data_IF_219755094129
#
_entry.id   IF_219755094129
#
_cell.length_a   1.000
_cell.length_b   1.000
_cell.length_c   1.000
_cell.angle_alpha   90.00
_cell.angle_beta   90.00
_cell.angle_gamma   90.00
#
_symmetry.space_group_name_H-M   'P 1'
#
loop_
_entity.id
_entity.type
_entity.pdbx_description
1 polymer ?
#
# COMPACT_ATOMS: atom_id res chain seq x y z
N UNK A 1 -14.93 42.92 -85.64
CA UNK A 1 -14.08 41.38 -85.19
C UNK A 1 -13.62 41.17 -83.82
N UNK A 2 -13.35 42.69 -83.44
CA UNK A 2 -13.02 42.50 -81.84
C UNK A 2 -13.86 41.90 -80.99
N UNK A 3 -15.12 42.69 -80.68
CA UNK A 3 -16.38 41.97 -80.08
C UNK A 3 -17.00 40.45 -80.27
N UNK A 4 -16.66 40.05 -81.31
CA UNK A 4 -17.51 38.32 -81.60
C UNK A 4 -16.47 37.70 -80.95
N UNK A 5 -15.05 38.37 -80.83
CA UNK A 5 -13.98 37.44 -80.20
C UNK A 5 -13.97 37.56 -78.98
N UNK A 6 -14.58 38.56 -78.27
CA UNK A 6 -14.24 38.54 -76.93
C UNK A 6 -16.25 38.17 -76.27
N UNK A 7 -17.20 37.64 -76.88
CA UNK A 7 -18.31 37.29 -76.77
C UNK A 7 -17.55 35.79 -76.88
N UNK A 8 -17.17 35.35 -77.49
CA UNK A 8 -16.80 34.41 -77.90
C UNK A 8 -15.41 33.51 -76.50
N UNK A 9 -14.90 33.91 -76.14
CA UNK A 9 -13.98 33.87 -75.11
C UNK A 9 -14.66 34.26 -73.92
N UNK A 10 -16.25 34.98 -73.69
CA UNK A 10 -16.87 35.01 -72.56
C UNK A 10 -17.47 33.84 -72.43
N UNK A 11 -18.20 33.10 -73.57
CA UNK A 11 -18.88 32.01 -73.79
C UNK A 11 -18.10 30.99 -73.69
N UNK A 12 -16.61 30.73 -73.93
CA UNK A 12 -16.08 29.73 -73.68
C UNK A 12 -15.77 29.47 -72.28
N UNK A 13 -15.07 30.19 -71.12
CA UNK A 13 -15.13 30.67 -69.78
C UNK A 13 -15.89 30.69 -69.06
N UNK A 14 -17.50 30.71 -69.58
CA UNK A 14 -18.54 30.09 -69.03
C UNK A 14 -19.03 28.88 -68.79
N UNK A 15 -18.59 28.11 -69.98
CA UNK A 15 -18.91 26.71 -70.42
C UNK A 15 -17.60 25.91 -69.50
N UNK A 16 -16.51 26.42 -69.12
CA UNK A 16 -15.47 25.79 -68.59
C UNK A 16 -15.72 26.07 -67.23
N UNK A 17 -16.10 27.19 -66.33
CA UNK A 17 -16.65 27.24 -65.18
C UNK A 17 -17.31 26.61 -64.86
N UNK A 18 -18.70 26.42 -65.42
CA UNK A 18 -19.84 25.80 -65.30
C UNK A 18 -19.53 24.22 -65.38
N UNK A 19 -18.53 23.38 -65.96
CA UNK A 19 -18.31 22.25 -66.49
C UNK A 19 -17.46 21.71 -65.01
N UNK A 20 -16.93 22.68 -64.00
CA UNK A 20 -16.20 22.33 -63.07
C UNK A 20 -16.91 21.36 -61.86
N UNK A 21 -16.40 20.48 -61.42
CA UNK A 21 -17.18 19.54 -60.73
C UNK A 21 -16.73 20.17 -58.79
N UNK A 22 -17.38 21.42 -58.34
CA UNK A 22 -16.51 21.56 -57.24
C UNK A 22 -18.26 20.28 -56.22
N UNK A 23 -16.95 20.01 -55.58
CA UNK A 23 -17.51 18.97 -54.33
C UNK A 23 -18.69 20.12 -53.39
N UNK A 24 -19.86 20.23 -53.54
CA UNK A 24 -20.61 20.40 -53.09
C UNK A 24 -20.35 21.11 -51.26
N UNK A 25 -20.40 21.27 -50.29
CA UNK A 25 -20.40 21.98 -49.73
C UNK A 25 -20.80 20.69 -48.74
N UNK A 26 -20.11 19.49 -47.65
CA UNK A 26 -20.96 18.37 -47.14
C UNK A 26 -21.27 19.26 -46.05
N UNK A 27 -22.38 19.25 -45.90
CA UNK A 27 -22.93 19.97 -44.87
C UNK A 27 -22.73 19.35 -43.50
N UNK A 28 -21.47 20.26 -42.97
CA UNK A 28 -21.24 20.89 -41.28
C UNK A 28 -20.54 19.02 -40.85
N UNK A 29 -19.80 18.72 -41.18
CA UNK A 29 -18.70 17.57 -40.47
C UNK A 29 -18.39 17.72 -38.53
N UNK A 30 -18.76 19.41 -38.80
CA UNK A 30 -18.66 20.41 -37.44
C UNK A 30 -20.10 20.19 -36.84
N UNK A 31 -21.37 19.83 -37.24
CA UNK A 31 -22.25 19.85 -36.42
C UNK A 31 -22.79 18.54 -35.92
N UNK A 32 -22.39 17.70 -36.92
CA UNK A 32 -22.35 16.21 -36.05
C UNK A 32 -21.12 15.96 -34.88
N UNK A 33 -20.60 16.94 -34.95
CA UNK A 33 -19.56 16.44 -33.45
C UNK A 33 -20.01 17.87 -32.55
N UNK A 34 -20.22 19.09 -33.14
CA UNK A 34 -20.88 20.09 -32.59
C UNK A 34 -22.22 20.09 -32.48
N UNK A 35 -23.14 19.38 -31.39
CA UNK A 35 -24.09 19.97 -31.07
C UNK A 35 -24.52 18.80 -30.08
N UNK A 36 -24.24 19.03 -29.46
CA UNK A 36 -24.78 18.02 -27.86
C UNK A 36 -26.58 19.00 -27.59
N UNK A 37 -27.35 18.32 -27.94
CA UNK A 37 -28.59 18.66 -27.31
C UNK A 37 -28.32 20.05 -26.17
N UNK A 38 -28.44 21.34 -26.27
CA UNK A 38 -28.42 22.21 -25.25
C UNK A 38 -29.23 21.59 -23.89
N UNK A 39 -30.29 21.14 -24.07
CA UNK A 39 -31.13 20.97 -22.81
C UNK A 39 -30.40 19.52 -22.25
N UNK A 40 -28.94 18.77 -22.74
CA UNK A 40 -28.54 17.51 -22.03
C UNK A 40 -27.06 18.45 -21.89
N UNK A 41 -26.98 19.42 -22.30
CA UNK A 41 -25.62 20.49 -21.65
C UNK A 41 -25.86 21.66 -20.27
N UNK A 42 -27.18 21.67 -20.13
CA UNK A 42 -27.59 22.83 -19.15
C UNK A 42 -28.63 21.91 -19.10
N UNK A 43 -27.62 20.79 -17.30
CA UNK A 43 -28.22 20.26 -16.59
C UNK A 43 -28.30 21.38 -15.90
N UNK A 44 -28.63 21.37 -14.54
CA UNK A 44 -28.53 21.92 -13.36
C UNK A 44 -27.17 21.60 -12.79
N UNK A 45 -26.59 22.07 -12.25
CA UNK A 45 -25.30 22.17 -11.43
C UNK A 45 -25.41 21.25 -10.47
N UNK A 46 -24.82 20.13 -10.06
CA UNK A 46 -24.97 19.00 -9.25
C UNK A 46 -24.14 19.36 -7.72
N UNK A 47 -25.30 19.28 -6.65
CA UNK A 47 -24.77 19.84 -5.48
C UNK A 47 -23.27 20.13 -5.41
N UNK A 48 -22.24 19.33 -5.69
CA UNK A 48 -20.83 19.90 -5.88
C UNK A 48 -20.27 20.06 -6.82
N UNK A 49 -20.99 20.61 -7.28
CA UNK A 49 -20.30 21.55 -8.30
C UNK A 49 -20.85 23.37 -8.12
N UNK A 50 -22.29 23.15 -7.56
CA UNK A 50 -22.47 24.47 -7.37
C UNK A 50 -21.78 25.48 -6.46
N UNK A 51 -20.86 25.25 -5.85
CA UNK A 51 -19.52 26.27 -5.24
C UNK A 51 -18.74 26.92 -6.40
N UNK A 52 -18.33 26.05 -7.31
CA UNK A 52 -17.49 26.81 -8.46
C UNK A 52 -18.47 28.06 -9.70
N UNK A 53 -19.49 27.97 -9.00
CA UNK A 53 -20.14 29.07 -9.99
C UNK A 53 -21.04 29.71 -9.26
N UNK A 54 -20.59 30.04 -8.02
CA UNK A 54 -21.05 31.26 -7.02
C UNK A 54 -20.05 32.30 -7.17
N UNK A 55 -19.72 33.27 -8.19
CA UNK A 55 -19.15 34.12 -8.08
C UNK A 55 -19.25 35.39 -6.96
N UNK A 56 -18.70 35.38 -5.78
CA UNK A 56 -19.06 36.21 -5.06
C UNK A 56 -18.63 37.64 -5.31
N UNK A 57 -20.21 38.28 -5.51
CA UNK A 57 -20.29 39.55 -5.63
C UNK A 57 -19.76 40.67 -4.71
N UNK A 58 -18.44 41.15 -5.10
CA UNK A 58 -18.13 41.57 -4.40
C UNK A 58 -17.61 41.87 -3.41
N UNK A 59 -16.23 42.18 -2.96
CA UNK A 59 -15.38 41.94 -1.67
C UNK A 59 -15.28 40.99 -0.55
N UNK A 60 -14.99 40.35 -0.33
CA UNK A 60 -13.45 39.97 0.72
C UNK A 60 -12.32 38.91 0.34
N UNK A 61 -10.93 39.30 0.22
CA UNK A 61 -10.55 38.29 0.11
C UNK A 61 -10.76 37.08 1.44
N UNK A 62 -10.14 35.58 0.97
CA UNK A 62 -10.01 34.50 2.10
C UNK A 62 -8.91 35.25 3.35
N UNK A 63 -9.78 35.91 3.86
CA UNK A 63 -9.37 35.69 5.43
C UNK A 63 -9.09 34.15 5.69
N UNK A 64 -7.63 34.21 5.47
CA UNK A 64 -7.36 32.86 6.44
C UNK A 64 -7.57 32.46 7.79
N UNK A 65 -8.97 32.29 7.87
CA UNK A 65 -9.14 31.74 9.44
C UNK A 65 -8.07 31.10 10.04
N UNK A 66 -7.44 31.92 10.51
CA UNK A 66 -6.62 31.29 11.79
C UNK A 66 -7.19 30.75 12.90
N UNK A 67 -8.40 29.87 13.07
CA UNK A 67 -9.26 29.68 14.31
C UNK A 67 -8.26 29.19 15.45
N UNK A 68 -7.56 30.22 16.36
CA UNK A 68 -6.76 30.24 17.24
C UNK A 68 -8.49 30.22 18.13
N UNK A 69 -8.48 29.03 19.44
CA UNK A 69 -10.26 28.83 19.64
C UNK A 69 -10.02 27.08 19.96
N UNK A 70 -9.60 27.11 21.37
CA UNK A 70 -10.07 25.10 21.49
C UNK A 70 -11.32 24.94 21.23
N UNK A 71 -10.97 23.97 20.09
CA UNK A 71 -11.98 22.83 20.12
C UNK A 71 -11.45 21.63 20.84
N UNK A 72 -11.93 20.97 21.15
CA UNK A 72 -11.43 19.53 21.79
C UNK A 72 -10.86 18.97 20.82
N UNK A 73 -9.30 18.34 21.21
CA UNK A 73 -8.67 17.48 19.76
C UNK A 73 -9.65 16.71 19.21
N UNK A 74 -9.87 16.56 18.24
CA UNK A 74 -10.71 15.70 17.18
C UNK A 74 -9.68 14.62 17.49
N UNK A 75 -10.28 13.48 17.95
CA UNK A 75 -8.65 12.42 18.11
C UNK A 75 -8.35 12.08 16.78
N UNK A 76 -7.81 12.21 16.55
CA UNK A 76 -6.46 12.12 15.11
C UNK A 76 -7.36 10.85 14.34
N UNK A 77 -8.11 11.40 13.51
CA UNK A 77 -8.36 10.25 12.55
C UNK A 77 -7.26 9.51 12.84
N UNK A 78 -7.60 8.12 13.12
CA UNK A 78 -6.38 7.26 13.47
C UNK A 78 -5.86 6.75 12.42
N UNK A 79 -5.36 6.98 11.97
CA UNK A 79 -4.49 6.65 10.13
C UNK A 79 -5.21 4.68 10.32
N UNK A 80 -6.38 4.55 9.69
CA UNK A 80 -6.52 3.82 9.43
C UNK A 80 -5.01 2.42 9.33
N UNK A 81 -5.08 1.54 9.89
CA UNK A 81 -4.02 0.71 9.15
C UNK A 81 -4.16 0.68 7.81
N UNK A 82 -2.57 0.97 7.56
CA UNK A 82 -1.76 1.28 6.41
C UNK A 82 -2.92 0.40 5.08
N UNK A 83 -3.28 -0.71 5.48
CA UNK A 83 -3.94 -1.78 5.04
C UNK A 83 -5.36 -1.53 4.62
N UNK A 84 -6.33 -1.06 5.91
CA UNK A 84 -7.36 -0.84 5.48
C UNK A 84 -7.50 0.45 4.46
N UNK A 85 -6.30 1.23 4.62
CA UNK A 85 -6.33 2.53 3.86
C UNK A 85 -6.22 2.22 2.03
N UNK A 86 -5.36 1.15 1.92
CA UNK A 86 -5.37 0.56 0.59
C UNK A 86 -6.31 -0.64 0.15
N UNK A 87 -7.19 -0.81 1.18
CA UNK A 87 -9.17 -1.81 0.96
C UNK A 87 -9.72 -0.70 0.53
N UNK A 88 -9.81 0.11 0.97
CA UNK A 88 -10.65 1.84 0.88
C UNK A 88 -10.48 2.25 -0.40
N UNK A 89 -9.17 2.32 -0.82
CA UNK A 89 -8.25 2.71 -2.01
C UNK A 89 -8.70 2.18 -3.28
N UNK A 90 -8.35 0.67 -3.24
CA UNK A 90 -8.77 0.25 -4.03
C UNK A 90 -10.40 -0.16 -4.17
N UNK A 91 -11.06 -0.50 -3.50
CA UNK A 91 -12.58 0.09 -3.92
C UNK A 91 -13.04 1.47 -3.94
N UNK A 92 -12.67 2.43 -3.99
CA UNK A 92 -12.57 3.29 -4.68
C UNK A 92 -12.16 3.46 -6.08
N UNK A 93 -11.40 2.82 -6.25
CA UNK A 93 -10.69 2.77 -7.90
C UNK A 93 -11.59 1.98 -8.87
N UNK A 94 -12.08 0.64 -8.08
CA UNK A 94 -13.24 0.15 -8.88
C UNK A 94 -14.13 1.13 -9.04
N UNK A 95 -14.70 1.43 -8.54
CA UNK A 95 -16.17 2.38 -8.54
C UNK A 95 -15.89 3.33 -9.22
N UNK A 96 -14.64 4.33 -9.23
CA UNK A 96 -14.37 5.03 -10.69
C UNK A 96 -14.13 4.53 -11.97
N UNK A 97 -13.49 3.25 -11.91
CA UNK A 97 -13.60 2.67 -13.30
C UNK A 97 -14.92 2.27 -13.95
N UNK A 98 -16.04 1.96 -12.74
CA UNK A 98 -17.41 1.41 -13.37
C UNK A 98 -17.62 2.79 -14.00
N UNK A 99 -17.45 3.89 -13.50
CA UNK A 99 -18.27 5.13 -13.77
C UNK A 99 -17.32 5.33 -15.52
N UNK A 100 -16.10 5.73 -15.18
CA UNK A 100 -15.03 5.97 -16.29
C UNK A 100 -14.18 5.05 -16.72
N UNK A 101 -14.61 3.99 -18.04
CA UNK A 101 -14.55 2.68 -18.30
C UNK A 101 -13.06 3.32 -19.47
N UNK A 102 -11.72 3.47 -18.29
CA UNK A 102 -10.70 3.75 -19.20
C UNK A 102 -9.76 1.58 -19.44
N UNK A 103 -9.68 1.28 -20.28
CA UNK A 103 -8.94 0.38 -20.49
C UNK A 103 -7.28 -0.04 -19.57
N UNK A 104 -6.58 1.31 -19.79
CA UNK A 104 -5.69 1.14 -18.91
C UNK A 104 -5.50 1.22 -17.55
N UNK A 105 -6.17 1.91 -17.25
CA UNK A 105 -6.78 2.16 -15.81
C UNK A 105 -7.07 0.45 -15.34
N UNK A 106 -8.17 -0.07 -16.19
CA UNK A 106 -8.67 -1.46 -15.22
C UNK A 106 -7.52 -2.55 -15.20
N UNK A 107 -6.26 -2.31 -16.36
CA UNK A 107 -5.22 -3.38 -16.01
C UNK A 107 -4.36 -3.08 -14.97
N UNK A 108 -4.52 -1.67 -14.87
CA UNK A 108 -3.16 -1.20 -13.59
C UNK A 108 -3.64 -1.41 -11.94
N UNK A 109 -5.49 -1.39 -12.23
CA UNK A 109 -6.43 -1.48 -10.94
C UNK A 109 -6.21 -3.06 -10.73
N UNK A 110 -6.23 -4.11 -11.51
CA UNK A 110 -6.01 -5.54 -11.90
C UNK A 110 -4.87 -5.71 -11.27
N UNK A 111 -3.71 -5.49 -11.74
CA UNK A 111 -1.81 -5.33 -11.60
C UNK A 111 -2.05 -4.99 -9.90
N UNK A 112 -2.43 -3.87 -9.05
CA UNK A 112 -2.28 -3.66 -7.89
C UNK A 112 -3.20 -4.27 -7.07
N UNK A 113 -4.21 -5.22 -7.57
CA UNK A 113 -4.87 -5.91 -6.68
C UNK A 113 -3.91 -7.28 -6.87
N UNK A 114 -3.76 -7.78 -7.22
CA UNK A 114 -2.49 -8.68 -7.58
C UNK A 114 -1.65 -8.84 -6.67
N UNK A 115 -0.72 -7.63 -6.65
CA UNK A 115 0.53 -6.98 -5.93
C UNK A 115 -0.30 -7.14 -4.32
N UNK A 116 -1.53 -5.92 -3.84
CA UNK A 116 -1.75 -6.13 -2.62
C UNK A 116 -2.59 -7.70 -1.99
N UNK A 117 -2.88 -8.82 -2.85
CA UNK A 117 -3.44 -9.87 -2.33
C UNK A 117 -1.85 -10.51 -2.15
N UNK A 118 -0.82 -10.24 -2.66
CA UNK A 118 0.34 -11.48 -2.71
C UNK A 118 1.11 -10.59 -1.11
N UNK A 119 1.34 -9.40 -0.86
CA UNK A 119 1.56 -8.82 -0.03
C UNK A 119 0.92 -9.22 0.93
N UNK A 120 -0.26 -8.99 1.53
CA UNK A 120 -1.41 -9.32 2.37
C UNK A 120 -1.27 -11.15 2.74
N UNK A 121 -0.69 -11.56 2.42
CA UNK A 121 -0.55 -12.83 2.65
C UNK A 121 1.21 -12.77 3.08
N UNK A 122 1.79 -12.41 2.31
CA UNK A 122 3.04 -12.42 2.98
C UNK A 122 3.25 -11.59 4.57
N UNK A 123 2.52 -10.78 4.54
CA UNK A 123 2.65 -9.88 5.88
C UNK A 123 1.74 -10.76 6.82
N UNK A 124 0.94 -11.43 6.62
CA UNK A 124 -0.31 -12.80 7.56
C UNK A 124 0.62 -13.53 7.93
N UNK A 125 1.78 -14.14 6.91
CA UNK A 125 2.60 -15.35 7.27
C UNK A 125 3.44 -14.63 8.09
N UNK A 126 4.08 -13.60 8.26
CA UNK A 126 5.25 -13.13 9.05
C UNK A 126 4.67 -12.62 10.35
N UNK A 127 3.53 -11.95 10.33
CA UNK A 127 2.65 -11.76 11.33
C UNK A 127 2.53 -13.03 12.78
N UNK A 128 2.13 -14.15 11.98
CA UNK A 128 2.21 -15.19 12.67
C UNK A 128 3.35 -15.98 13.09
N UNK A 129 4.58 -16.10 12.15
CA UNK A 129 5.96 -15.98 12.68
C UNK A 129 6.37 -15.26 14.08
N UNK A 130 5.97 -13.74 13.86
CA UNK A 130 6.19 -12.69 15.09
C UNK A 130 5.90 -13.06 16.20
N UNK A 131 3.98 -13.60 15.75
CA UNK A 131 3.36 -14.47 17.44
C UNK A 131 4.07 -15.57 17.74
N UNK A 132 4.47 -16.23 17.10
CA UNK A 132 5.05 -17.83 17.86
C UNK A 132 6.57 -17.01 18.33
N UNK A 133 7.59 -16.11 17.80
CA UNK A 133 8.60 -15.96 18.55
C UNK A 133 8.12 -14.89 19.71
N UNK A 134 7.22 -14.04 19.88
CA UNK A 134 7.00 -12.85 21.04
C UNK A 134 6.46 -14.40 21.93
N UNK A 135 5.72 -15.52 21.77
CA UNK A 135 5.27 -16.26 22.83
C UNK A 135 6.53 -16.94 23.51
N UNK A 136 7.11 -17.53 22.56
CA UNK A 136 8.69 -18.76 22.56
C UNK A 136 9.26 -17.01 23.96
N UNK A 137 9.74 -15.98 23.68
CA UNK A 137 10.35 -14.72 24.52
C UNK A 137 9.47 -15.04 25.68
N UNK A 138 8.12 -14.75 25.81
CA UNK A 138 7.25 -14.53 27.15
C UNK A 138 7.88 -15.75 27.86
N UNK A 139 7.53 -16.77 26.99
CA UNK A 139 8.52 -18.49 28.18
C UNK A 139 9.34 -17.76 29.32
N UNK A 140 10.24 -17.85 28.27
CA UNK A 140 11.88 -17.40 28.49
C UNK A 140 11.61 -16.43 29.12
N UNK A 141 11.11 -15.22 29.20
CA UNK A 141 10.78 -14.38 30.10
C UNK A 141 10.48 -14.25 31.57
N UNK A 142 9.55 -15.33 31.25
CA UNK A 142 8.89 -16.30 32.74
C UNK A 142 9.83 -17.08 33.32
N UNK A 143 10.17 -17.69 32.81
CA UNK A 143 11.24 -18.87 32.74
C UNK A 143 12.56 -18.14 33.65
N UNK A 144 12.88 -17.16 33.44
CA UNK A 144 13.95 -16.48 33.27
C UNK A 144 13.88 -15.43 34.71
N UNK A 145 12.42 -14.82 34.43
CA UNK A 145 11.69 -14.32 36.14
C UNK A 145 11.69 -14.79 37.27
N UNK A 146 11.29 -16.29 36.76
CA UNK A 146 11.08 -17.55 38.24
C UNK A 146 12.01 -18.06 38.65
N UNK A 147 13.26 -18.10 38.05
CA UNK A 147 14.52 -18.12 38.44
C UNK A 147 15.23 -16.94 39.20
N UNK A 148 15.06 -15.65 38.51
CA UNK A 148 15.44 -14.49 39.34
C UNK A 148 14.68 -14.26 40.93
N UNK A 149 13.43 -14.51 40.70
CA UNK A 149 12.22 -14.41 42.30
C UNK A 149 12.88 -15.10 42.94
N UNK A 150 13.75 -16.73 42.66
CA UNK A 150 13.98 -17.74 43.71
C UNK A 150 15.53 -16.74 44.66
N UNK A 151 15.83 -15.56 44.32
CA UNK A 151 16.50 -14.88 44.84
C UNK A 151 16.58 -13.59 45.52
N UNK A 152 14.97 -13.64 45.85
CA UNK A 152 15.11 -12.82 46.57
C UNK A 152 15.14 -12.78 48.03
N UNK A 153 15.93 -12.98 48.29
CA UNK A 153 16.31 -12.80 49.96
C UNK A 153 16.53 -11.48 49.96
N UNK A 154 15.75 -10.85 51.28
CA UNK A 154 15.80 -9.74 51.94
C UNK A 154 17.16 -9.03 52.85
N UNK A 155 18.15 -9.30 51.74
CA UNK A 155 19.18 -8.59 52.29
C UNK A 155 19.84 -7.29 51.53
N UNK A 156 20.28 -6.02 51.61
CA UNK A 156 21.17 -5.39 50.68
C UNK A 156 22.13 -6.07 50.28
N UNK A 157 22.40 -6.63 48.63
CA UNK A 157 22.85 -7.09 48.09
C UNK A 157 24.12 -6.12 47.84
N UNK A 158 24.78 -5.92 48.52
CA UNK A 158 25.97 -5.31 47.94
C UNK A 158 26.05 -6.18 46.81
N UNK A 159 26.37 -6.00 45.33
CA UNK A 159 27.06 -6.09 44.35
C UNK A 159 28.78 -7.57 44.53
N UNK A 160 27.81 -8.27 44.95
CA UNK A 160 29.08 -9.60 45.37
C UNK A 160 29.06 -10.00 43.90
N UNK A 161 29.79 -9.63 43.05
CA UNK A 161 30.48 -10.34 41.86
C UNK A 161 31.17 -11.35 42.66
N UNK A 162 30.69 -12.73 41.45
CA UNK A 162 31.23 -13.85 41.96
C UNK A 162 32.19 -13.81 42.61
N UNK A 163 32.78 -14.47 43.08
CA UNK A 163 33.81 -14.18 44.15
C UNK A 163 34.22 -15.57 43.79
N UNK A 164 35.93 -15.54 43.54
CA UNK A 164 36.91 -16.19 43.03
C UNK A 164 37.09 -17.53 44.11
N UNK A 165 36.33 -17.72 45.21
CA UNK A 165 36.53 -19.20 45.70
C UNK A 165 35.20 -19.55 45.65
N UNK A 166 34.10 -18.68 44.96
CA UNK A 166 32.41 -19.66 44.49
C UNK A 166 33.15 -20.22 43.27
N UNK A 167 34.13 -19.70 42.66
CA UNK A 167 34.54 -19.62 40.77
C UNK A 167 35.35 -21.47 41.03
N UNK A 168 35.91 -21.73 41.86
CA UNK A 168 36.88 -22.84 42.78
C UNK A 168 36.02 -24.06 42.70
N UNK A 169 34.74 -23.64 43.35
CA UNK A 169 34.02 -24.50 43.69
C UNK A 169 33.08 -25.18 42.48
N UNK A 170 32.34 -24.29 42.13
CA UNK A 170 32.29 -24.71 40.27
C UNK A 170 33.10 -25.61 39.47
N UNK A 171 34.64 -25.24 39.13
CA UNK A 171 35.26 -26.04 38.60
C UNK A 171 35.50 -26.95 39.22
N UNK A 172 35.62 -27.46 40.15
CA UNK A 172 35.72 -28.44 41.39
C UNK A 172 34.70 -29.67 40.71
N UNK A 173 33.65 -29.17 41.20
CA UNK A 173 31.89 -29.96 40.86
C UNK A 173 32.24 -29.73 38.79
N UNK A 174 32.17 -29.30 38.28
CA UNK A 174 32.60 -29.35 36.66
C UNK A 174 33.70 -30.50 36.80
N UNK A 175 34.84 -30.55 37.59
CA UNK A 175 35.82 -32.13 36.91
C UNK A 175 34.89 -33.03 37.29
N UNK A 176 34.48 -33.35 38.85
CA UNK A 176 33.97 -34.40 38.80
C UNK A 176 32.75 -35.28 37.90
N UNK A 177 32.35 -33.84 37.38
CA UNK A 177 31.27 -34.40 36.53
C UNK A 177 31.40 -34.74 35.27
N UNK A 178 33.06 -34.12 34.46
CA UNK A 178 33.22 -34.24 33.13
C UNK A 178 34.33 -35.93 33.70
N UNK A 179 34.54 -36.32 34.97
CA UNK A 179 34.96 -37.67 34.98
C UNK A 179 34.05 -38.70 35.09
N UNK A 180 32.69 -38.45 35.66
CA UNK A 180 31.63 -39.30 36.04
C UNK A 180 30.68 -39.52 34.57
N UNK A 181 31.17 -38.58 33.45
CA UNK A 181 30.72 -38.13 32.06
C UNK A 181 31.77 -39.14 31.23
N UNK A 182 32.53 -38.99 31.82
CA UNK A 182 33.90 -39.68 31.22
C UNK A 182 33.33 -41.40 31.14
N UNK A 183 33.45 -41.66 32.29
CA UNK A 183 33.11 -43.08 32.66
C UNK A 183 31.90 -43.94 32.00
N UNK A 184 30.96 -43.13 32.20
CA UNK A 184 29.76 -43.47 31.91
C UNK A 184 29.78 -43.26 29.91
N UNK A 185 30.39 -42.68 29.62
CA UNK A 185 30.58 -42.54 27.80
C UNK A 185 31.37 -43.59 27.52
N UNK A 186 32.59 -44.32 28.29
CA UNK A 186 33.19 -45.37 28.47
C UNK A 186 32.54 -46.59 28.10
N UNK A 187 31.66 -46.88 29.65
CA UNK A 187 30.72 -47.92 29.52
C UNK A 187 29.83 -47.93 28.59
N UNK A 188 28.83 -46.39 28.17
CA UNK A 188 27.97 -46.87 26.87
C UNK A 188 28.94 -47.58 25.57
N UNK A 189 30.05 -47.19 25.14
CA UNK A 189 31.04 -47.37 24.02
C UNK A 189 31.06 -48.68 24.00
N UNK A 190 31.59 -49.38 25.51
CA UNK A 190 31.49 -50.74 25.87
C UNK A 190 30.31 -51.74 25.46
N UNK A 191 29.21 -51.38 25.98
CA UNK A 191 28.02 -51.90 25.66
C UNK A 191 27.98 -51.79 24.09
N UNK A 192 27.79 -50.56 23.76
CA UNK A 192 27.65 -50.67 21.56
C UNK A 192 28.33 -51.31 21.29
N UNK A 193 29.93 -51.10 21.28
CA UNK A 193 30.53 -52.44 21.18
C UNK A 193 29.99 -54.20 21.54
N UNK A 194 29.66 -54.53 22.71
CA UNK A 194 29.22 -55.88 22.94
C UNK A 194 28.07 -55.92 21.79
N UNK A 195 27.12 -54.91 21.67
CA UNK A 195 25.85 -54.93 21.01
C UNK A 195 26.23 -55.26 19.55
N UNK A 196 26.93 -54.65 18.94
CA UNK A 196 27.48 -54.90 17.58
C UNK A 196 28.18 -56.26 17.57
N UNK A 197 29.16 -56.98 18.56
CA UNK A 197 29.41 -58.52 18.50
C UNK A 197 28.59 -59.15 18.57
N UNK A 198 27.34 -58.79 18.63
CA UNK A 198 26.46 -59.86 19.64
C UNK A 198 25.05 -59.94 18.49
N UNK A 199 25.71 -59.51 16.94
CA UNK A 199 24.91 -59.43 15.83
C UNK A 199 25.50 -60.20 14.46
#
# INVERSE_FOLDING_TARGET
MALESHLANITQTSEAISSLSFAHPATFINSLLASPDIVSLIRDAQPHERGLFSLKKGDEEPKRARKEGAAPPTPLKKAPSVQQEADILLRAAEKLVKIYPMPEASQRIASLEGKYSQLTYSISKLEAIVEEQRARLDILAQTHADYSSSFDDDAPRELAGITEEDLLREEEEIRQLEERMLERRERIKLLDQKLQQSF
#
